data_IF_749861198179
#
_entry.id   IF_749861198179
#
_cell.length_a   1.000
_cell.length_b   1.000
_cell.length_c   1.000
_cell.angle_alpha   90.00
_cell.angle_beta   90.00
_cell.angle_gamma   90.00
#
_symmetry.space_group_name_H-M   'P 1'
#
loop_
_entity.id
_entity.type
_entity.pdbx_description
1 polymer ?
#
# COMPACT_ATOMS: atom_id res chain seq x y z
N UNK A 1 -21.95 -24.78 -4.39
CA UNK A 1 -23.75 -24.25 -4.79
C UNK A 1 -23.59 -23.11 -5.02
N UNK A 2 -22.96 -22.35 -5.47
CA UNK A 2 -22.99 -20.91 -5.52
C UNK A 2 -23.21 -20.22 -7.06
N UNK A 3 -22.80 -20.98 -8.25
CA UNK A 3 -23.10 -20.73 -9.30
C UNK A 3 -24.04 -20.21 -10.37
N UNK A 4 -25.63 -20.27 -9.74
CA UNK A 4 -26.59 -20.02 -10.02
C UNK A 4 -27.69 -18.83 -9.96
N UNK A 5 -27.10 -17.91 -8.77
CA UNK A 5 -27.73 -16.47 -8.47
C UNK A 5 -26.70 -15.15 -9.20
N UNK A 6 -25.79 -15.62 -9.96
CA UNK A 6 -24.98 -14.10 -9.92
C UNK A 6 -24.59 -14.34 -11.53
N UNK A 7 -25.01 -12.82 -12.76
CA UNK A 7 -24.52 -12.65 -13.60
C UNK A 7 -22.70 -12.61 -13.46
N UNK A 8 -22.20 -12.92 -14.49
CA UNK A 8 -21.13 -12.70 -14.59
C UNK A 8 -20.75 -11.90 -15.51
N UNK A 9 -20.59 -10.38 -15.19
CA UNK A 9 -20.73 -9.17 -16.55
C UNK A 9 -18.91 -8.63 -16.35
N UNK A 10 -18.44 -9.26 -17.76
CA UNK A 10 -16.92 -9.18 -18.30
C UNK A 10 -17.23 -7.47 -18.66
N UNK A 11 -16.06 -6.74 -18.26
CA UNK A 11 -16.20 -5.49 -18.84
C UNK A 11 -14.60 -5.14 -19.59
N UNK A 12 -14.63 -4.17 -20.48
CA UNK A 12 -13.20 -3.46 -20.27
C UNK A 12 -13.57 -2.11 -20.85
N UNK A 13 -12.37 -0.82 -20.57
CA UNK A 13 -12.23 0.38 -21.08
C UNK A 13 -12.59 0.23 -22.53
N UNK A 14 -13.29 1.43 -22.74
CA UNK A 14 -13.24 1.50 -24.26
C UNK A 14 -12.33 2.06 -25.20
N UNK A 15 -11.46 2.97 -24.04
CA UNK A 15 -10.44 3.03 -25.05
C UNK A 15 -9.10 2.35 -23.52
N UNK A 16 -8.51 1.70 -24.63
CA UNK A 16 -7.26 0.76 -23.74
C UNK A 16 -6.41 1.52 -23.44
N UNK A 17 -6.00 2.74 -23.41
CA UNK A 17 -4.97 3.30 -22.72
C UNK A 17 -4.95 4.35 -21.77
N UNK A 18 -6.55 4.61 -21.72
CA UNK A 18 -7.03 5.10 -20.35
C UNK A 18 -7.13 4.42 -19.30
N UNK A 19 -6.51 4.96 -18.22
CA UNK A 19 -6.17 4.25 -16.80
C UNK A 19 -8.17 4.03 -16.18
N UNK A 20 -7.98 2.75 -16.69
CA UNK A 20 -9.32 2.07 -15.93
C UNK A 20 -9.37 0.55 -16.58
N UNK A 21 -9.84 -0.33 -15.19
CA UNK A 21 -10.13 -1.76 -14.68
C UNK A 21 -10.19 -1.95 -15.80
N UNK A 22 -10.34 -3.29 -16.83
CA UNK A 22 -10.85 -4.54 -16.80
C UNK A 22 -11.01 -5.57 -16.02
N UNK A 23 -11.97 -6.55 -16.18
CA UNK A 23 -12.33 -7.11 -15.06
C UNK A 23 -13.68 -7.72 -15.31
N UNK A 24 -14.45 -8.63 -14.32
CA UNK A 24 -15.29 -8.91 -13.98
C UNK A 24 -16.29 -8.54 -12.75
N UNK A 25 -17.77 -8.21 -13.08
CA UNK A 25 -18.56 -7.85 -12.00
C UNK A 25 -19.60 -9.20 -11.74
N UNK A 26 -19.77 -9.62 -10.53
CA UNK A 26 -20.21 -10.57 -9.85
C UNK A 26 -21.96 -9.68 -9.59
N UNK A 27 -23.06 -10.10 -10.44
CA UNK A 27 -24.24 -9.42 -9.92
C UNK A 27 -25.48 -10.36 -9.70
N UNK A 28 -26.11 -9.85 -8.70
CA UNK A 28 -26.91 -10.90 -8.32
C UNK A 28 -28.26 -10.69 -9.31
N UNK A 29 -28.89 -11.98 -9.88
CA UNK A 29 -29.98 -11.68 -10.95
C UNK A 29 -31.09 -11.67 -9.66
N UNK A 30 -31.42 -11.32 -9.04
CA UNK A 30 -32.34 -10.86 -8.32
C UNK A 30 -32.69 -9.07 -8.49
N UNK A 31 -33.91 -8.77 -8.08
CA UNK A 31 -34.37 -7.34 -8.82
C UNK A 31 -33.85 -6.01 -7.72
N UNK A 32 -32.45 -6.19 -7.36
CA UNK A 32 -31.95 -5.42 -6.52
C UNK A 32 -30.39 -5.45 -7.24
N UNK A 33 -30.28 -6.22 -8.39
CA UNK A 33 -28.95 -5.89 -9.19
C UNK A 33 -27.46 -5.67 -8.57
N UNK A 34 -27.76 -6.41 -7.10
CA UNK A 34 -26.50 -5.94 -6.32
C UNK A 34 -25.24 -6.60 -6.72
N UNK A 35 -24.11 -6.02 -6.30
CA UNK A 35 -22.61 -6.32 -6.69
C UNK A 35 -22.41 -6.95 -6.10
N UNK A 36 -21.92 -8.85 -6.02
CA UNK A 36 -21.60 -9.37 -4.28
C UNK A 36 -19.66 -9.43 -4.66
N UNK A 37 -19.63 -9.53 -6.26
CA UNK A 37 -17.92 -9.37 -6.23
C UNK A 37 -17.51 -9.06 -7.31
N UNK A 38 -16.33 -7.97 -7.13
CA UNK A 38 -15.43 -7.53 -8.14
C UNK A 38 -14.31 -8.06 -8.45
N UNK A 39 -13.63 -8.32 -9.64
CA UNK A 39 -12.77 -8.89 -9.85
C UNK A 39 -11.79 -8.33 -11.06
N UNK A 40 -11.04 -7.20 -10.68
CA UNK A 40 -10.45 -5.94 -11.76
C UNK A 40 -8.84 -5.43 -11.55
N UNK A 41 -8.58 -5.61 -12.94
CA UNK A 41 -7.21 -5.57 -13.05
C UNK A 41 -6.94 -4.50 -14.19
N UNK A 42 -5.69 -4.44 -14.50
CA UNK A 42 -5.77 -3.52 -15.50
C UNK A 42 -5.00 -3.85 -16.83
N UNK A 43 -5.33 -3.18 -17.53
CA UNK A 43 -5.15 -3.55 -19.34
C UNK A 43 -3.66 -3.31 -19.18
N UNK A 44 -2.86 -4.71 -19.91
CA UNK A 44 -1.47 -4.86 -20.46
C UNK A 44 -0.60 -3.40 -20.82
N UNK A 45 -1.95 -3.00 -21.39
CA UNK A 45 -1.41 -1.85 -22.61
C UNK A 45 -0.72 -0.56 -21.79
N UNK A 46 -1.46 -0.49 -19.87
CA UNK A 46 -0.76 0.53 -19.50
C UNK A 46 0.33 0.55 -18.90
N UNK A 47 1.29 1.72 -19.42
CA UNK A 47 2.40 1.20 -18.37
C UNK A 47 2.31 1.94 -17.28
N UNK A 48 2.24 0.94 -16.46
CA UNK A 48 2.75 1.06 -14.96
C UNK A 48 3.97 0.97 -14.21
N UNK A 49 5.01 2.20 -14.38
CA UNK A 49 6.37 1.96 -14.34
C UNK A 49 6.52 0.59 -13.45
N UNK A 50 7.16 -0.50 -13.48
CA UNK A 50 8.05 -1.44 -12.57
C UNK A 50 6.45 -2.33 -12.21
N UNK A 51 5.42 -1.89 -12.85
CA UNK A 51 4.05 -2.83 -12.42
C UNK A 51 3.94 -3.46 -13.46
N UNK A 52 3.75 -5.12 -13.33
CA UNK A 52 4.01 -5.99 -14.16
C UNK A 52 2.35 -6.57 -14.27
N UNK A 53 1.55 -6.73 -13.46
CA UNK A 53 0.26 -7.26 -13.09
C UNK A 53 -0.21 -6.51 -11.50
N UNK A 54 -1.17 -6.50 -11.69
CA UNK A 54 -2.12 -5.97 -10.72
C UNK A 54 -3.66 -7.16 -10.32
N UNK A 55 -4.24 -7.75 -9.96
CA UNK A 55 -5.61 -8.12 -9.53
C UNK A 55 -5.73 -7.55 -8.03
N UNK A 56 -6.95 -6.81 -8.13
CA UNK A 56 -8.07 -6.57 -7.36
C UNK A 56 -9.09 -6.97 -6.81
N UNK A 57 -8.94 -7.76 -5.78
CA UNK A 57 -10.49 -8.86 -5.65
C UNK A 57 -11.52 -7.94 -4.16
N UNK A 58 -12.86 -7.85 -4.54
CA UNK A 58 -13.19 -6.87 -3.89
C UNK A 58 -14.31 -7.94 -3.83
N UNK A 59 -15.06 -8.25 -2.56
CA UNK A 59 -16.27 -9.19 -1.66
C UNK A 59 -17.39 -7.79 -1.08
N UNK A 60 -18.60 -7.55 -1.32
CA UNK A 60 -19.29 -6.81 -0.71
C UNK A 60 -20.38 -8.06 -0.19
N UNK A 61 -20.65 -7.52 1.10
CA UNK A 61 -21.71 -7.77 1.70
C UNK A 61 -23.24 -6.90 1.93
N UNK A 62 -24.71 -6.98 2.40
CA UNK A 62 -25.34 -6.13 2.53
C UNK A 62 -25.56 -5.83 3.44
N UNK A 63 -26.01 -4.72 3.99
CA UNK A 63 -26.32 -4.49 5.75
C UNK A 63 -28.15 -4.64 5.96
N UNK A 64 -28.54 -4.24 6.65
CA UNK A 64 -29.95 -4.43 7.17
C UNK A 64 -30.73 -3.56 6.41
N UNK A 65 -30.34 -2.11 6.08
CA UNK A 65 -31.29 -1.25 5.13
C UNK A 65 -30.65 -1.30 4.07
N UNK A 66 -29.91 -2.28 2.82
CA UNK A 66 -29.32 -2.28 1.99
C UNK A 66 -28.02 -1.95 1.04
N UNK A 67 -27.30 -1.12 2.35
CA UNK A 67 -26.80 -0.14 1.98
C UNK A 67 -25.37 -1.55 1.39
N UNK A 68 -24.80 -1.08 0.68
CA UNK A 68 -23.40 -2.17 0.25
C UNK A 68 -22.23 -1.86 0.73
N UNK A 69 -21.80 -2.72 1.67
CA UNK A 69 -20.55 -2.46 2.51
C UNK A 69 -19.24 -3.91 2.11
N UNK A 70 -18.40 -3.03 2.15
CA UNK A 70 -16.81 -4.16 1.62
C UNK A 70 -16.70 -5.28 2.71
N UNK A 71 -16.84 -5.98 2.16
CA UNK A 71 -16.36 -7.34 3.39
C UNK A 71 -15.17 -7.69 3.18
N UNK A 72 -14.48 -7.85 2.34
CA UNK A 72 -13.19 -8.54 1.86
C UNK A 72 -12.59 -7.92 0.64
N UNK A 73 -11.12 -7.42 0.79
CA UNK A 73 -10.34 -6.77 -0.27
C UNK A 73 -9.52 -7.80 -0.10
N UNK A 74 -8.33 -7.83 -1.22
CA UNK A 74 -6.95 -8.83 -1.55
C UNK A 74 -6.53 -7.97 -3.19
N UNK A 75 -5.61 -7.35 -2.92
CA UNK A 75 -4.70 -6.41 -3.89
C UNK A 75 -3.45 -6.90 -4.31
N UNK A 76 -3.27 -7.72 -5.05
CA UNK A 76 -1.53 -8.41 -5.35
C UNK A 76 -1.23 -7.47 -6.43
N UNK A 77 0.27 -7.17 -6.24
CA UNK A 77 0.97 -6.58 -7.57
C UNK A 77 2.17 -6.90 -7.44
N UNK A 78 2.56 -7.82 -8.97
CA UNK A 78 3.53 -8.38 -9.80
C UNK A 78 4.60 -6.64 -9.94
N UNK A 79 5.92 -6.39 -8.75
CA UNK A 79 6.83 -5.55 -9.65
C UNK A 79 7.56 -6.05 -10.29
N UNK A 80 7.91 -5.99 -11.40
CA UNK A 80 9.32 -5.89 -12.05
C UNK A 80 10.54 -4.93 -12.43
N UNK A 81 11.79 -5.10 -12.16
CA UNK A 81 12.70 -3.80 -12.41
C UNK A 81 13.39 -4.20 -14.15
N UNK A 82 13.14 -5.48 -14.43
CA UNK A 82 13.62 -5.60 -15.56
C UNK A 82 12.52 -6.39 -17.01
N UNK A 83 12.68 -6.67 -17.62
CA UNK A 83 11.75 -7.55 -18.29
C UNK A 83 12.68 -8.71 -18.46
N UNK A 84 12.09 -10.05 -18.35
CA UNK A 84 13.12 -11.32 -18.41
C UNK A 84 13.27 -11.94 -17.06
N UNK A 85 13.16 -11.40 -15.98
CA UNK A 85 13.16 -11.42 -14.93
C UNK A 85 12.18 -12.04 -13.99
N UNK A 86 12.59 -12.60 -12.42
CA UNK A 86 11.27 -13.07 -12.04
C UNK A 86 10.68 -11.99 -11.51
N UNK A 87 9.45 -11.67 -11.40
CA UNK A 87 8.82 -10.26 -10.52
C UNK A 87 8.68 -10.44 -8.79
N UNK A 88 8.45 -9.25 -8.10
CA UNK A 88 8.66 -9.47 -6.74
C UNK A 88 6.73 -9.53 -6.23
N UNK A 89 6.10 -10.57 -5.55
CA UNK A 89 4.89 -9.89 -5.50
C UNK A 89 4.67 -9.59 -3.84
N UNK A 90 3.55 -8.17 -4.58
CA UNK A 90 2.82 -8.03 -3.03
C UNK A 90 1.73 -8.39 -2.80
N UNK A 91 0.98 -8.92 -1.72
CA UNK A 91 -0.36 -9.32 -1.38
C UNK A 91 -0.55 -8.43 -0.16
N UNK A 92 -1.67 -7.66 -0.24
CA UNK A 92 -2.35 -6.96 1.02
C UNK A 92 -3.84 -7.58 0.75
N UNK A 93 -4.43 -8.02 2.16
CA UNK A 93 -5.52 -8.87 1.86
C UNK A 93 -6.26 -7.77 3.50
N UNK A 94 -7.74 -7.39 3.02
CA UNK A 94 -8.19 -6.45 4.12
C UNK A 94 -9.22 -7.22 4.49
N UNK A 95 -9.69 -7.63 5.87
CA UNK A 95 -11.33 -7.78 6.15
C UNK A 95 -12.31 -6.85 6.66
N UNK A 96 -13.17 -6.42 6.51
CA UNK A 96 -13.67 -5.42 6.78
C UNK A 96 -15.66 -5.54 8.00
N UNK A 97 -15.26 -5.44 9.23
CA UNK A 97 -16.11 -5.83 10.15
C UNK A 97 -16.64 -4.81 11.01
N UNK A 98 -17.76 -5.01 11.63
CA UNK A 98 -18.63 -3.91 12.69
C UNK A 98 -18.08 -2.51 12.43
N UNK A 99 -18.93 -2.37 11.27
CA UNK A 99 -19.86 -1.19 10.88
C UNK A 99 -20.55 -0.20 11.28
N UNK A 100 -20.38 0.89 11.22
CA UNK A 100 -21.21 1.96 12.32
C UNK A 100 -21.68 3.16 11.32
N UNK A 101 -23.19 3.28 11.47
CA UNK A 101 -23.44 4.11 10.26
C UNK A 101 -24.04 5.25 11.02
N UNK A 102 -23.91 5.42 12.67
CA UNK A 102 -24.04 6.76 13.24
C UNK A 102 -22.78 8.04 13.39
N UNK A 103 -22.92 8.87 12.65
CA UNK A 103 -22.06 9.90 12.90
C UNK A 103 -21.74 10.00 14.37
N UNK A 104 -20.17 10.13 14.66
CA UNK A 104 -19.69 10.44 15.72
C UNK A 104 -18.83 11.44 15.50
N UNK A 105 -19.21 12.04 16.85
CA UNK A 105 -18.87 13.62 17.33
C UNK A 105 -17.62 13.56 16.42
N UNK A 106 -16.30 12.43 16.88
CA UNK A 106 -15.08 12.14 16.38
C UNK A 106 -14.79 12.03 14.82
N UNK A 107 -15.94 11.38 14.61
CA UNK A 107 -15.62 11.39 12.94
C UNK A 107 -16.08 12.37 12.40
N UNK A 108 -16.84 13.49 12.74
CA UNK A 108 -17.53 15.10 11.85
C UNK A 108 -15.84 15.81 12.44
N UNK A 109 -15.40 15.59 13.66
CA UNK A 109 -14.26 16.43 13.71
C UNK A 109 -12.54 15.62 12.76
N UNK A 110 -12.68 14.61 12.48
CA UNK A 110 -12.26 13.71 11.87
C UNK A 110 -12.15 14.66 10.01
N UNK A 111 -13.35 14.48 9.95
CA UNK A 111 -13.67 14.89 8.46
C UNK A 111 -13.82 16.49 7.99
N UNK A 112 -13.38 17.10 9.13
CA UNK A 112 -13.50 19.09 8.99
C UNK A 112 -11.90 18.92 9.10
N UNK A 113 -10.82 18.01 9.13
CA UNK A 113 -9.34 18.45 8.67
C UNK A 113 -9.41 17.99 7.71
N UNK A 114 -8.21 18.69 7.28
CA UNK A 114 -7.81 19.44 5.75
C UNK A 114 -6.85 18.18 5.14
N UNK A 115 -6.40 17.39 6.49
CA UNK A 115 -5.70 16.10 6.05
C UNK A 115 -6.75 14.90 5.73
N UNK A 116 -6.03 14.35 4.66
CA UNK A 116 -7.13 13.08 3.65
C UNK A 116 -6.67 11.60 4.90
N UNK A 117 -5.34 11.90 5.70
CA UNK A 117 -5.08 10.68 5.91
C UNK A 117 -4.60 11.26 7.90
N UNK A 118 -5.42 10.55 8.91
CA UNK A 118 -5.00 10.68 10.15
C UNK A 118 -4.64 9.23 10.60
N UNK A 119 -3.07 9.30 10.84
CA UNK A 119 -2.38 8.45 11.48
C UNK A 119 -2.65 8.68 13.10
N UNK A 120 -3.28 7.72 14.12
CA UNK A 120 -3.10 7.77 15.12
C UNK A 120 -1.62 7.53 15.93
N UNK A 121 -1.50 7.90 17.05
CA UNK A 121 0.46 8.27 16.98
C UNK A 121 0.54 6.52 17.52
N UNK A 122 -0.36 6.37 18.08
CA UNK A 122 -0.02 4.49 18.32
C UNK A 122 -0.14 3.50 17.49
N UNK A 123 -0.31 4.02 16.05
CA UNK A 123 -0.69 2.96 15.10
C UNK A 123 0.34 2.12 14.77
N UNK A 124 1.51 2.78 14.78
CA UNK A 124 3.23 1.88 14.33
C UNK A 124 3.65 1.17 16.10
N UNK A 125 3.31 1.56 17.55
CA UNK A 125 3.90 1.18 18.18
C UNK A 125 2.94 -0.05 18.79
N UNK A 126 1.67 -0.39 18.42
CA UNK A 126 0.64 -0.90 19.10
C UNK A 126 1.68 -2.51 19.26
N UNK A 127 0.94 -3.17 20.46
CA UNK A 127 1.67 -4.22 21.00
C UNK A 127 0.75 -5.42 19.84
N UNK A 128 2.03 -6.61 19.92
CA UNK A 128 1.58 -7.71 19.37
C UNK A 128 0.34 -8.80 19.64
N UNK A 129 -0.12 -8.34 20.81
CA UNK A 129 -1.07 -8.99 21.59
C UNK A 129 -2.43 -8.14 20.70
N UNK A 130 -2.71 -7.09 20.63
CA UNK A 130 -3.41 -5.94 19.54
C UNK A 130 -3.63 -6.67 18.07
N UNK A 131 -2.54 -7.16 17.48
CA UNK A 131 -2.55 -8.06 16.11
C UNK A 131 -3.28 -9.12 16.24
N UNK A 132 -2.46 -9.92 17.15
CA UNK A 132 -3.05 -11.31 17.62
C UNK A 132 -4.77 -11.57 18.05
N UNK A 133 -5.42 -10.71 18.56
CA UNK A 133 -6.77 -10.10 18.77
C UNK A 133 -7.30 -9.66 17.58
N UNK A 134 -6.93 -8.68 16.99
CA UNK A 134 -7.18 -7.91 15.84
C UNK A 134 -7.35 -8.50 14.42
N UNK A 135 -6.55 -9.60 14.38
CA UNK A 135 -6.15 -10.78 13.14
C UNK A 135 -7.27 -11.78 13.25
N UNK A 136 -7.77 -11.64 11.63
CA UNK A 136 -8.59 -13.04 11.23
C UNK A 136 -7.77 -14.08 11.34
N UNK A 137 -7.85 -14.86 12.17
CA UNK A 137 -6.99 -16.70 12.43
C UNK A 137 -6.50 -17.56 10.50
N UNK A 138 -7.76 -16.93 9.86
CA UNK A 138 -7.97 -17.21 8.78
C UNK A 138 -7.42 -17.04 7.70
N UNK A 139 -6.67 -15.54 7.57
CA UNK A 139 -5.81 -14.81 7.36
C UNK A 139 -3.99 -14.72 7.26
N UNK A 140 -3.67 -15.72 8.50
CA UNK A 140 -2.75 -15.79 8.92
C UNK A 140 -2.08 -17.47 7.84
N UNK A 141 -1.85 -17.65 6.93
CA UNK A 141 -1.16 -18.86 6.19
C UNK A 141 -0.07 -19.08 6.89
N UNK A 142 0.07 -20.26 6.54
CA UNK A 142 1.19 -21.31 7.07
C UNK A 142 2.74 -20.91 6.23
N UNK A 143 2.09 -19.74 5.29
CA UNK A 143 3.14 -19.69 4.15
C UNK A 143 3.81 -18.06 4.70
N UNK A 144 3.02 -17.52 5.10
CA UNK A 144 2.95 -15.86 6.01
C UNK A 144 4.45 -15.97 7.23
N UNK A 145 3.83 -17.21 7.97
CA UNK A 145 4.95 -17.45 9.04
C UNK A 145 5.80 -17.80 8.74
N UNK A 146 6.48 -18.82 7.51
CA UNK A 146 7.26 -19.08 6.71
C UNK A 146 8.62 -18.05 6.63
N UNK A 147 7.50 -17.10 5.92
CA UNK A 147 8.27 -16.40 5.26
C UNK A 147 8.82 -14.65 6.22
N UNK A 148 7.96 -14.61 7.35
CA UNK A 148 8.45 -13.53 8.33
C UNK A 148 9.66 -14.29 9.29
N UNK A 149 9.54 -15.59 9.70
CA UNK A 149 10.30 -16.25 10.13
C UNK A 149 11.42 -16.32 9.35
N UNK A 150 11.67 -16.22 8.05
CA UNK A 150 12.75 -16.50 7.05
C UNK A 150 13.37 -14.70 6.75
N UNK A 151 12.61 -13.94 6.85
CA UNK A 151 13.13 -12.79 7.04
C UNK A 151 13.83 -11.91 8.55
N UNK A 152 12.77 -12.80 9.64
CA UNK A 152 13.54 -12.24 10.70
C UNK A 152 15.37 -13.27 10.88
N UNK A 153 15.55 -14.37 10.35
CA UNK A 153 16.36 -15.16 10.44
C UNK A 153 17.73 -14.05 9.38
N UNK A 154 17.01 -13.76 8.25
CA UNK A 154 17.82 -13.49 7.14
C UNK A 154 18.55 -11.56 7.99
N UNK A 155 17.94 -10.89 8.32
CA UNK A 155 17.59 -10.06 9.23
C UNK A 155 18.91 -9.98 10.76
N UNK A 156 19.16 -10.95 10.88
CA UNK A 156 20.49 -11.65 11.64
C UNK A 156 21.76 -11.61 10.86
N UNK A 157 21.68 -12.05 9.74
CA UNK A 157 22.82 -11.86 9.22
C UNK A 157 23.50 -10.33 8.49
N UNK A 158 24.69 -10.07 8.86
CA UNK A 158 25.45 -8.58 8.82
C UNK A 158 25.36 -8.00 7.07
N UNK A 159 25.42 -9.12 6.49
CA UNK A 159 25.37 -8.48 4.86
C UNK A 159 24.02 -8.25 4.64
N UNK A 160 22.99 -9.19 5.30
CA UNK A 160 21.43 -8.73 4.59
C UNK A 160 21.29 -7.89 5.24
N UNK A 161 21.39 -7.26 6.34
CA UNK A 161 21.55 -6.51 6.99
C UNK A 161 21.44 -4.55 6.23
N UNK A 162 22.91 -4.81 5.93
CA UNK A 162 23.31 -3.92 5.12
C UNK A 162 22.71 -3.48 3.85
N UNK A 163 22.57 -4.59 3.06
CA UNK A 163 21.73 -4.44 2.04
C UNK A 163 20.56 -3.74 1.91
N UNK A 164 19.65 -4.92 3.06
CA UNK A 164 18.57 -3.69 3.54
C UNK A 164 18.33 -2.34 3.27
N UNK A 165 19.23 -1.82 4.08
CA UNK A 165 19.89 -0.55 4.22
C UNK A 165 19.92 0.15 3.30
N UNK A 166 20.83 -0.23 2.63
CA UNK A 166 21.59 0.58 0.83
C UNK A 166 19.95 0.53 0.09
N UNK A 167 19.52 -0.76 -0.25
CA UNK A 167 18.33 -0.48 -0.73
C UNK A 167 17.68 0.61 -0.31
N UNK A 168 16.78 0.51 1.00
CA UNK A 168 15.98 1.55 1.48
C UNK A 168 16.47 3.27 0.84
N UNK A 169 17.82 2.89 1.19
CA UNK A 169 18.64 4.59 1.41
C UNK A 169 18.45 4.71 -0.40
N UNK A 170 18.77 3.79 -0.98
CA UNK A 170 18.15 3.71 -2.72
C UNK A 170 17.22 4.41 -3.08
N UNK A 171 15.97 3.68 -2.63
CA UNK A 171 14.86 3.75 -3.16
C UNK A 171 14.08 5.25 -2.55
N UNK A 172 14.74 5.39 -1.28
CA UNK A 172 13.84 6.67 -0.40
C UNK A 172 14.86 8.16 -0.93
N UNK A 173 15.94 7.28 -1.23
CA UNK A 173 16.74 9.10 -1.27
C UNK A 173 17.10 9.18 -0.02
N UNK A 174 17.00 9.26 1.44
CA UNK A 174 17.00 9.81 2.53
C UNK A 174 17.57 8.54 3.47
N UNK A 175 17.96 9.29 4.34
CA UNK A 175 18.19 8.79 5.71
C UNK A 175 17.96 9.15 6.57
N UNK A 176 16.78 8.43 7.59
CA UNK A 176 16.33 8.94 9.26
C UNK A 176 17.06 9.13 10.08
N UNK A 177 17.26 10.07 10.85
CA UNK A 177 18.02 10.06 12.29
C UNK A 177 17.93 9.24 13.04
N UNK A 178 16.27 8.37 12.88
CA UNK A 178 15.83 7.67 13.86
C UNK A 178 14.91 6.41 13.42
N UNK A 179 15.15 5.26 14.16
CA UNK A 179 14.02 4.73 13.55
C UNK A 179 12.85 4.58 13.82
N UNK A 180 12.41 5.06 15.02
CA UNK A 180 11.21 4.89 15.57
C UNK A 180 10.23 6.53 15.00
N UNK A 181 11.13 7.35 15.45
CA UNK A 181 10.80 9.06 15.09
C UNK A 181 11.76 9.78 14.69
N UNK A 182 11.93 9.84 13.61
CA UNK A 182 13.03 10.64 12.67
C UNK A 182 12.17 12.05 12.58
N UNK A 183 13.14 12.99 13.27
CA UNK A 183 13.23 13.83 13.31
C UNK A 183 13.79 14.28 12.19
N UNK A 184 14.59 14.20 11.54
CA UNK A 184 15.44 14.81 10.09
C UNK A 184 15.31 13.61 9.47
N UNK A 185 14.99 13.80 8.02
CA UNK A 185 16.13 13.45 7.31
C UNK A 185 17.11 14.05 6.23
N UNK A 186 18.12 13.10 6.27
CA UNK A 186 19.26 13.40 5.50
C UNK A 186 19.21 13.12 4.16
N UNK A 187 19.10 13.58 3.51
CA UNK A 187 18.88 13.66 1.55
C UNK A 187 18.77 15.06 0.91
N UNK A 188 18.59 14.65 -0.29
CA UNK A 188 18.34 13.42 -1.08
C UNK A 188 19.82 12.83 -1.49
N UNK A 189 20.09 11.40 -0.93
CA UNK A 189 21.15 10.46 -0.86
C UNK A 189 21.59 10.54 -2.90
N UNK A 190 20.70 10.28 -3.51
CA UNK A 190 20.89 10.14 -4.90
C UNK A 190 21.37 11.49 -5.84
N UNK A 191 21.23 12.37 -4.97
CA UNK A 191 22.03 14.16 -5.63
C UNK A 191 22.78 14.18 -5.02
N UNK A 192 23.23 13.80 -3.50
CA UNK A 192 24.12 14.23 -3.20
C UNK A 192 25.73 14.15 -3.18
N UNK A 193 25.88 12.84 -4.66
CA UNK A 193 27.13 12.87 -5.26
C UNK A 193 26.60 13.07 -6.71
N UNK A 194 26.75 14.20 -7.64
CA UNK A 194 26.70 14.14 -9.03
C UNK A 194 27.46 15.08 -9.42
N UNK A 195 27.67 14.93 -11.14
CA UNK A 195 28.53 15.34 -11.54
C UNK A 195 28.28 14.98 -13.26
N UNK A 196 28.91 16.47 -14.03
CA UNK A 196 28.84 16.08 -15.75
C UNK A 196 29.70 16.54 -16.43
N UNK A 197 30.14 16.40 -17.46
CA UNK A 197 31.55 16.68 -18.65
C UNK A 197 31.99 18.21 -18.26
N UNK A 198 31.17 18.83 -18.07
CA UNK A 198 30.94 20.67 -18.34
C UNK A 198 31.10 21.23 -16.88
N UNK A 199 31.00 20.73 -15.31
CA UNK A 199 30.53 21.57 -13.74
C UNK A 199 31.95 20.74 -13.18
N UNK A 200 31.84 19.40 -13.63
CA UNK A 200 32.92 18.34 -12.71
C UNK A 200 32.23 18.06 -11.91
N UNK A 201 32.31 17.43 -10.60
CA UNK A 201 32.00 16.78 -9.80
C UNK A 201 31.34 17.81 -8.26
N UNK A 202 30.21 17.19 -8.27
CA UNK A 202 29.34 18.72 -7.29
C UNK A 202 28.79 17.71 -6.27
N UNK A 203 28.98 18.09 -4.97
CA UNK A 203 28.62 17.08 -3.84
C UNK A 203 27.41 18.42 -3.37
N UNK A 204 26.32 17.25 -2.86
CA UNK A 204 24.99 18.51 -2.15
C UNK A 204 25.15 17.75 -0.83
N UNK A 205 25.19 18.83 0.22
CA UNK A 205 24.29 18.23 1.53
C UNK A 205 23.19 18.87 2.00
N UNK A 206 21.98 17.88 2.05
CA UNK A 206 20.66 18.87 2.44
C UNK A 206 20.14 17.61 3.51
N UNK A 207 18.89 17.97 3.52
CA UNK A 207 17.78 17.66 4.90
C UNK A 207 16.13 18.36 4.84
N UNK A 208 15.37 17.24 5.40
CA UNK A 208 14.57 18.21 5.50
C UNK A 208 13.82 17.57 7.03
N UNK A 209 12.56 18.30 7.89
CA UNK A 209 11.74 17.75 8.68
C UNK A 209 11.25 17.10 8.57
N UNK A 210 10.58 16.56 9.74
CA UNK A 210 9.61 15.41 9.58
C UNK A 210 8.42 15.71 10.45
N UNK A 211 7.04 15.48 10.07
CA UNK A 211 6.01 15.06 10.90
C UNK A 211 6.19 15.33 12.65
N UNK A 212 7.35 14.24 13.14
CA UNK A 212 7.89 14.11 14.31
C UNK A 212 8.23 14.97 15.24
N UNK A 213 8.60 16.21 14.06
CA UNK A 213 9.50 17.62 14.55
C UNK A 213 7.78 18.37 15.12
N UNK A 214 7.75 18.53 14.08
CA UNK A 214 6.23 19.42 14.19
C UNK A 214 5.55 18.86 12.78
N UNK A 215 3.90 18.52 12.78
CA UNK A 215 3.35 18.49 12.06
C UNK A 215 2.49 19.24 10.84
N UNK A 216 2.74 20.75 11.06
CA UNK A 216 2.88 21.31 10.44
C UNK A 216 3.59 22.48 9.79
N UNK A 217 4.86 21.85 10.10
CA UNK A 217 5.52 23.00 9.21
C UNK A 217 6.90 22.11 9.01
N UNK A 218 7.20 22.10 7.39
CA UNK A 218 8.42 21.43 6.83
C UNK A 218 9.20 22.20 6.62
N UNK A 219 10.50 22.34 6.46
CA UNK A 219 11.24 22.43 6.23
C UNK A 219 12.22 22.23 5.73
N UNK A 220 12.89 22.21 4.04
CA UNK A 220 13.40 21.51 3.60
C UNK A 220 14.96 22.63 2.85
N UNK A 221 16.15 22.39 3.33
CA UNK A 221 17.48 22.92 3.17
C UNK A 221 18.17 22.00 2.19
N UNK A 222 18.80 22.88 1.23
CA UNK A 222 19.39 22.23 0.12
C UNK A 222 20.80 23.15 -0.17
N UNK A 223 22.22 22.42 0.48
CA UNK A 223 23.30 23.28 0.29
C UNK A 223 24.14 22.56 -1.24
N UNK A 224 24.32 23.54 -1.72
CA UNK A 224 25.42 23.02 -2.96
C UNK A 224 26.99 23.67 -3.29
#
# INVERSE_FOLDING_TARGET
MYKRQCADLAFTPFNSESFGFNGHLYVTLDSTYFVKRAVLNFPKKINLNFVDYMLLEQEFKRAEDGTRLLDHESITVEFKLTEGQDGIFARRVADYSHYSFLPTEEADKAFTKPERIIEETEALSRPETFWAENRPQAAISQQENSVDRLMAQLRGYPVYYWTEKVLSILFTGYIPTSKEAPLFYIGPMNATISGNTLEGPRIRAGGMTTAWLNPHLFLSLIHI
#
